data_IF_047315084966
#
_entry.id   IF_047315084966
#
_cell.length_a   1.000
_cell.length_b   1.000
_cell.length_c   1.000
_cell.angle_alpha   90.00
_cell.angle_beta   90.00
_cell.angle_gamma   90.00
#
_symmetry.space_group_name_H-M   'P 1'
#
loop_
_entity.id
_entity.type
_entity.pdbx_description
1 polymer ?
#
# COMPACT_ATOMS: atom_id res chain seq x y z
N UNK A 1 -29.60 11.30 17.85
CA UNK A 1 -28.34 10.91 16.74
C UNK A 1 -28.58 10.35 14.92
N UNK A 2 -27.43 11.41 14.75
CA UNK A 2 -27.84 12.37 13.36
C UNK A 2 -26.58 10.94 13.18
N UNK A 3 -27.07 10.38 11.75
CA UNK A 3 -26.09 9.31 11.64
C UNK A 3 -26.06 10.38 9.86
N UNK A 4 -24.41 10.10 9.48
CA UNK A 4 -24.21 10.58 8.20
C UNK A 4 -24.20 9.97 6.92
N UNK A 5 -25.24 10.19 6.32
CA UNK A 5 -25.62 8.83 5.90
C UNK A 5 -25.51 9.41 4.50
N UNK A 6 -24.69 10.09 4.10
CA UNK A 6 -23.96 10.76 2.87
C UNK A 6 -22.53 10.58 2.38
N UNK A 7 -21.89 9.95 1.44
CA UNK A 7 -20.52 10.07 0.72
C UNK A 7 -19.75 11.38 1.11
N UNK A 8 -19.02 11.20 1.95
CA UNK A 8 -18.16 12.07 2.10
C UNK A 8 -16.78 11.85 1.53
N UNK A 9 -16.17 13.17 0.35
CA UNK A 9 -15.15 12.82 0.24
C UNK A 9 -14.64 12.48 1.19
N UNK A 10 -13.29 11.38 0.86
CA UNK A 10 -12.20 10.83 1.59
C UNK A 10 -10.84 10.95 0.36
N UNK A 11 -9.89 11.20 1.08
CA UNK A 11 -8.54 11.33 0.04
C UNK A 11 -8.12 10.11 0.22
N UNK A 12 -7.87 8.63 -0.66
CA UNK A 12 -7.03 7.56 -0.51
C UNK A 12 -5.83 7.71 -0.07
N UNK A 13 -4.66 7.12 0.71
CA UNK A 13 -3.03 7.20 0.61
C UNK A 13 -2.65 6.00 1.15
N UNK A 14 -1.60 6.21 0.55
CA UNK A 14 -0.90 5.16 0.96
C UNK A 14 0.63 4.90 2.19
N UNK A 15 1.22 4.64 2.75
CA UNK A 15 2.38 4.43 3.13
C UNK A 15 2.74 3.35 4.40
N UNK A 16 3.94 2.87 4.21
CA UNK A 16 4.48 1.58 5.16
C UNK A 16 5.55 2.54 6.34
N UNK A 17 5.48 1.61 7.35
CA UNK A 17 6.14 2.38 8.35
C UNK A 17 6.90 0.96 8.92
N UNK A 18 7.91 1.31 9.17
CA UNK A 18 9.00 0.20 9.95
C UNK A 18 9.81 1.17 11.41
N UNK A 19 10.59 0.33 11.96
CA UNK A 19 10.94 0.83 13.08
C UNK A 19 11.81 2.30 13.41
N UNK A 20 12.70 2.63 12.40
CA UNK A 20 13.18 3.72 12.37
C UNK A 20 13.34 4.83 10.75
N UNK A 21 12.02 4.38 10.14
CA UNK A 21 12.03 4.48 8.95
C UNK A 21 11.16 4.60 8.55
N UNK A 22 9.93 5.13 7.55
CA UNK A 22 8.90 4.94 7.00
C UNK A 22 8.89 5.81 5.12
N UNK A 23 8.34 5.15 4.59
CA UNK A 23 7.99 5.13 2.83
C UNK A 23 7.57 6.52 2.80
N UNK A 24 7.99 7.35 1.70
CA UNK A 24 6.92 8.55 1.22
C UNK A 24 5.57 7.92 1.36
N UNK A 25 5.14 9.16 1.60
CA UNK A 25 3.51 9.50 1.49
C UNK A 25 2.69 9.61 0.35
N UNK A 26 2.03 8.40 -0.40
CA UNK A 26 1.76 8.19 -1.38
C UNK A 26 0.37 8.47 -1.40
N UNK A 27 -0.35 9.70 -2.39
CA UNK A 27 -1.87 9.84 -2.74
C UNK A 27 -2.49 9.23 -3.81
N UNK A 28 -3.36 8.61 -3.71
CA UNK A 28 -4.32 7.40 -4.67
C UNK A 28 -5.51 8.22 -5.23
N UNK A 29 -5.16 8.50 -6.20
CA UNK A 29 -6.79 8.78 -7.33
C UNK A 29 -7.14 7.86 -7.30
N UNK A 30 -8.83 8.39 -6.90
CA UNK A 30 -9.66 7.22 -6.90
C UNK A 30 -9.63 5.57 -6.04
N UNK A 31 -10.02 4.91 -6.97
CA UNK A 31 -9.56 3.34 -5.90
C UNK A 31 -8.86 2.76 -6.35
N UNK A 32 -8.06 2.34 -5.33
CA UNK A 32 -6.76 1.39 -5.54
C UNK A 32 -6.98 -0.27 -6.17
N UNK A 33 -6.59 -0.94 -7.42
CA UNK A 33 -6.83 -2.55 -7.64
C UNK A 33 -5.50 -2.80 -7.62
N UNK A 34 -5.45 -4.31 -7.84
CA UNK A 34 -4.07 -5.10 -8.13
C UNK A 34 -2.55 -4.14 -8.73
N UNK A 35 -3.14 -4.02 -10.11
CA UNK A 35 -2.22 -3.79 -11.11
C UNK A 35 -2.18 -2.07 -10.35
N UNK A 36 -2.80 -1.18 -10.24
CA UNK A 36 -2.30 0.26 -9.54
C UNK A 36 -1.75 0.35 -8.70
N UNK A 37 -1.66 -0.99 -7.39
CA UNK A 37 -1.18 -0.75 -6.37
C UNK A 37 0.26 -1.69 -6.90
N UNK A 38 0.43 -2.22 -7.71
CA UNK A 38 1.88 -3.16 -8.14
C UNK A 38 2.53 -1.51 -8.73
N UNK A 39 1.94 -0.91 -9.95
CA UNK A 39 2.68 0.12 -10.93
C UNK A 39 2.53 1.37 -9.62
N UNK A 40 1.66 1.90 -9.09
CA UNK A 40 1.48 3.08 -8.29
C UNK A 40 2.10 3.13 -7.26
N UNK A 41 2.63 2.04 -6.30
CA UNK A 41 2.73 1.79 -4.93
C UNK A 41 4.02 0.87 -4.68
N UNK A 42 4.19 -0.41 -5.20
CA UNK A 42 4.95 -1.45 -4.70
C UNK A 42 6.50 -1.11 -5.64
N UNK A 43 6.17 -1.57 -7.05
CA UNK A 43 7.53 -0.87 -7.54
C UNK A 43 8.23 0.19 -7.30
N UNK A 44 7.55 1.76 -7.23
CA UNK A 44 8.13 2.61 -7.03
C UNK A 44 8.88 3.01 -5.75
N UNK A 45 7.82 2.28 -4.58
CA UNK A 45 7.70 2.78 -3.36
C UNK A 45 8.42 1.32 -2.24
N UNK A 46 7.78 0.48 -2.74
CA UNK A 46 7.79 -0.66 -1.32
C UNK A 46 9.39 -1.41 -1.85
N UNK A 47 9.53 -1.52 -2.84
CA UNK A 47 10.78 -2.34 -3.41
C UNK A 47 11.49 -1.48 -3.09
N UNK A 48 12.51 -0.51 -3.44
CA UNK A 48 13.21 0.43 -3.09
C UNK A 48 13.41 0.48 -1.52
N UNK A 49 12.13 0.32 -0.97
CA UNK A 49 12.60 0.59 0.56
C UNK A 49 12.81 -0.48 1.08
N UNK A 50 12.18 -2.01 0.37
CA UNK A 50 12.52 -3.12 1.14
C UNK A 50 14.13 -3.39 0.89
N UNK A 51 14.49 -3.33 -0.18
CA UNK A 51 15.85 -3.66 -1.11
C UNK A 51 16.82 -2.77 0.32
N UNK A 52 16.65 -1.76 0.62
CA UNK A 52 17.32 -0.45 1.57
C UNK A 52 17.59 -1.47 2.68
N UNK A 53 16.70 -2.71 3.38
CA UNK A 53 16.46 -3.20 4.95
C UNK A 53 17.36 -4.25 4.29
N UNK A 54 18.28 -4.27 5.52
CA UNK A 54 18.80 -5.92 5.69
C UNK A 54 18.23 -7.50 5.66
N UNK A 55 16.72 -7.08 6.44
CA UNK A 55 15.62 -8.19 7.20
C UNK A 55 14.60 -7.78 7.27
N UNK A 56 14.13 -7.20 6.16
CA UNK A 56 12.55 -6.28 6.71
C UNK A 56 11.58 -7.23 5.50
N UNK A 57 10.17 -7.47 6.26
CA UNK A 57 9.44 -8.21 6.25
C UNK A 57 8.35 -7.46 5.67
N UNK A 58 7.44 -7.56 4.89
CA UNK A 58 6.33 -6.55 4.28
C UNK A 58 5.02 -7.38 4.86
N UNK A 59 4.29 -6.63 5.88
CA UNK A 59 2.99 -6.37 6.52
C UNK A 59 2.11 -6.01 5.35
N UNK A 60 1.14 -6.31 4.95
CA UNK A 60 -0.11 -5.53 4.70
C UNK A 60 -1.52 -6.19 5.19
N UNK A 61 -2.63 -5.39 5.20
CA UNK A 61 -3.94 -6.24 5.22
C UNK A 61 -4.37 -7.30 4.37
N UNK A 62 -5.28 -8.20 5.02
CA UNK A 62 -5.51 -9.23 3.89
C UNK A 62 -7.10 -8.23 2.89
N UNK A 63 -7.27 -7.18 2.73
CA UNK A 63 -8.27 -6.29 1.59
C UNK A 63 -8.31 -7.52 0.32
N UNK A 64 -9.55 -7.58 0.17
CA UNK A 64 -9.90 -8.29 -0.86
C UNK A 64 -9.20 -8.62 -2.73
N UNK A 65 -8.61 -7.07 -2.58
CA UNK A 65 -8.01 -7.07 -3.56
C UNK A 65 -6.98 -7.75 -4.07
N UNK A 66 -6.47 -9.02 -4.78
CA UNK A 66 -5.23 -10.08 -5.17
C UNK A 66 -3.83 -9.74 -5.39
N UNK A 67 -3.77 -8.52 -3.86
CA UNK A 67 -2.52 -8.59 -3.51
C UNK A 67 -1.36 -9.34 -3.34
N UNK A 68 -1.94 -10.59 -2.52
CA UNK A 68 -1.27 -11.81 -2.31
C UNK A 68 -0.54 -12.43 -2.91
N UNK A 69 -1.20 -12.79 -4.04
CA UNK A 69 -0.74 -13.50 -5.08
C UNK A 69 0.37 -12.96 -5.50
N UNK A 70 0.15 -12.14 -6.61
CA UNK A 70 1.57 -11.24 -7.52
C UNK A 70 2.22 -10.13 -6.63
N UNK A 71 2.23 -10.07 -5.53
CA UNK A 71 3.27 -9.66 -4.86
C UNK A 71 4.57 -10.80 -4.26
N UNK A 72 3.73 -11.97 -3.59
CA UNK A 72 4.67 -13.18 -3.62
C UNK A 72 5.66 -13.44 -4.62
N UNK A 73 5.09 -13.29 -6.15
CA UNK A 73 5.94 -13.73 -7.07
C UNK A 73 7.60 -12.69 -7.29
N UNK A 74 7.56 -11.48 -6.16
CA UNK A 74 8.67 -10.61 -6.32
C UNK A 74 9.39 -11.11 -4.81
N UNK A 75 8.78 -11.85 -4.34
CA UNK A 75 9.99 -12.23 -2.92
C UNK A 75 9.53 -13.73 -3.09
N UNK A 76 10.92 -14.14 -3.47
CA UNK A 76 11.53 -15.80 -3.40
C UNK A 76 12.55 -15.85 -2.57
#
# INVERSE_FOLDING_TARGET
MHRHTGPAPGIMVWDGIGYHSHTPLVRIAGSLNSQRYISEVFEPVVLPYLQGLLTAILQQDNARQRVPRIVQEFFV
#
